data_IF_493176205388
#
_entry.id   IF_493176205388
#
_cell.length_a   1.000
_cell.length_b   1.000
_cell.length_c   1.000
_cell.angle_alpha   90.00
_cell.angle_beta   90.00
_cell.angle_gamma   90.00
#
_symmetry.space_group_name_H-M   'P 1'
#
loop_
_entity.id
_entity.type
_entity.pdbx_description
1 polymer ?
#
# COMPACT_ATOMS: atom_id res chain seq x y z
N UNK A 1 -13.70 7.24 -5.34
CA UNK A 1 -13.44 6.22 -5.62
C UNK A 1 -12.34 6.08 -4.93
N UNK A 2 -12.32 4.41 -5.27
CA UNK A 2 -10.78 4.30 -3.75
C UNK A 2 -9.72 4.14 -4.67
N UNK A 3 -8.60 4.48 -4.09
CA UNK A 3 -7.57 4.75 -5.22
C UNK A 3 -5.78 4.23 -4.67
N UNK A 4 -5.13 3.80 -4.97
CA UNK A 4 -3.96 3.07 -4.69
C UNK A 4 -2.98 3.88 -4.60
N UNK A 5 -2.03 4.04 -3.89
CA UNK A 5 -0.97 5.04 -3.82
C UNK A 5 0.49 3.95 -3.52
N UNK A 6 1.03 4.10 -4.54
CA UNK A 6 2.70 3.84 -4.23
C UNK A 6 3.39 4.53 -4.13
N UNK A 7 4.05 3.88 -2.92
CA UNK A 7 4.80 5.14 -2.41
C UNK A 7 6.17 4.33 -2.10
N UNK A 8 6.95 4.75 -3.16
CA UNK A 8 8.68 3.47 -3.43
C UNK A 8 9.62 4.57 -4.13
N UNK A 9 10.58 4.64 -3.64
CA UNK A 9 11.35 5.21 -4.07
C UNK A 9 12.13 4.83 -5.54
N UNK A 10 12.19 3.49 -5.83
CA UNK A 10 12.61 3.05 -7.06
C UNK A 10 11.75 2.71 -7.93
N UNK A 11 11.77 3.53 -9.12
CA UNK A 11 11.11 3.83 -10.46
C UNK A 11 10.75 2.43 -10.75
N UNK A 12 11.31 1.94 -10.98
CA UNK A 12 11.43 0.31 -11.58
C UNK A 12 10.00 -0.27 -10.62
N UNK A 13 10.09 -0.36 -9.47
CA UNK A 13 9.54 -0.87 -8.61
C UNK A 13 7.77 -0.11 -8.82
N UNK A 14 7.76 1.29 -8.35
CA UNK A 14 6.63 1.66 -8.98
C UNK A 14 6.18 1.25 -10.31
N UNK A 15 6.48 1.81 -11.53
CA UNK A 15 6.40 1.32 -12.95
C UNK A 15 5.41 0.28 -12.75
N UNK A 16 6.29 -0.84 -12.28
CA UNK A 16 6.05 -2.39 -12.61
C UNK A 16 4.66 -2.48 -11.71
N UNK A 17 4.20 -1.93 -10.38
CA UNK A 17 3.33 -1.94 -9.62
C UNK A 17 1.99 -1.49 -10.34
N UNK A 18 2.38 -0.21 -11.17
CA UNK A 18 1.38 0.80 -11.05
C UNK A 18 0.97 -0.01 -12.58
N UNK A 19 1.82 -0.38 -13.74
CA UNK A 19 0.99 -1.48 -14.62
C UNK A 19 0.35 -2.15 -14.29
N UNK A 20 0.48 -3.00 -13.27
CA UNK A 20 -0.01 -4.36 -13.22
C UNK A 20 -1.04 -3.90 -12.81
N UNK A 21 -1.58 -2.67 -11.64
CA UNK A 21 -2.74 -2.43 -10.44
C UNK A 21 -3.74 -1.70 -11.88
N UNK A 22 -3.15 -1.17 -12.57
CA UNK A 22 -3.93 -0.05 -13.71
C UNK A 22 -4.19 -0.86 -14.71
N UNK A 23 -3.80 -2.41 -15.09
CA UNK A 23 -4.59 -3.61 -15.88
C UNK A 23 -5.45 -4.37 -15.26
N UNK A 24 -5.39 -4.13 -14.31
CA UNK A 24 -6.79 -4.73 -13.08
C UNK A 24 -7.68 -3.70 -12.66
N UNK A 25 -7.89 -2.51 -13.30
CA UNK A 25 -8.73 -1.56 -13.11
C UNK A 25 -8.56 -0.59 -12.46
N UNK A 26 -7.71 -0.45 -11.15
CA UNK A 26 -7.42 0.35 -10.46
C UNK A 26 -6.75 1.64 -10.95
N UNK A 27 -7.47 2.75 -9.72
CA UNK A 27 -6.39 4.13 -10.13
C UNK A 27 -5.06 3.77 -9.56
N UNK A 28 -4.37 4.62 -9.95
CA UNK A 28 -2.65 4.84 -8.97
C UNK A 28 -2.81 5.70 -8.91
N UNK A 29 -1.81 6.22 -7.88
CA UNK A 29 -1.07 7.42 -7.83
C UNK A 29 0.50 6.86 -7.10
N UNK A 30 1.36 7.33 -7.59
CA UNK A 30 2.92 7.00 -7.65
C UNK A 30 3.62 8.22 -6.73
N UNK A 31 4.39 7.76 -5.79
CA UNK A 31 5.14 8.53 -5.07
C UNK A 31 6.28 8.39 -4.70
N UNK A 32 7.69 9.40 -4.60
CA UNK A 32 9.26 8.82 -4.41
C UNK A 32 9.19 9.34 -3.32
N UNK A 33 8.62 9.71 -2.80
CA UNK A 33 9.08 10.54 -1.27
C UNK A 33 7.68 10.41 -0.07
N UNK A 34 7.96 9.98 1.04
CA UNK A 34 6.97 9.48 2.15
C UNK A 34 6.35 11.06 2.45
N UNK A 35 7.54 12.33 2.76
CA UNK A 35 6.62 13.63 2.89
C UNK A 35 6.41 14.24 1.96
N UNK A 36 6.55 13.91 0.79
CA UNK A 36 5.46 14.35 -0.40
C UNK A 36 3.82 13.72 -0.18
N UNK A 37 4.25 12.45 -0.09
CA UNK A 37 3.21 11.71 0.09
C UNK A 37 1.67 12.42 1.24
N UNK A 38 2.65 12.79 2.31
CA UNK A 38 1.74 12.68 3.42
C UNK A 38 1.18 14.48 3.08
N UNK A 39 1.79 14.95 2.68
CA UNK A 39 2.00 16.62 2.64
C UNK A 39 0.61 16.49 1.09
N UNK A 40 0.53 16.31 0.56
CA UNK A 40 -0.21 16.23 -0.69
C UNK A 40 -1.27 15.28 -1.11
N UNK A 41 -1.31 14.50 -0.39
CA UNK A 41 -2.57 12.99 -0.75
C UNK A 41 -3.39 13.20 -0.13
N UNK A 42 -4.56 12.84 -0.52
CA UNK A 42 -5.47 12.77 0.77
C UNK A 42 -5.96 12.00 1.08
N UNK A 43 -5.57 11.61 2.78
CA UNK A 43 -5.09 10.51 3.68
C UNK A 43 -6.31 9.69 4.02
N UNK A 44 -7.76 10.74 3.66
CA UNK A 44 -8.67 10.44 3.98
C UNK A 44 -9.45 9.81 3.27
N UNK A 45 -9.39 9.55 2.08
CA UNK A 45 -9.82 8.79 1.03
C UNK A 45 -10.00 7.40 1.10
N UNK A 46 -11.15 6.78 0.69
CA UNK A 46 -11.33 5.24 0.68
C UNK A 46 -9.91 5.08 -0.21
N UNK A 47 -8.84 3.73 0.00
CA UNK A 47 -8.49 3.36 -0.47
C UNK A 47 -7.26 2.82 -0.03
N UNK A 48 -6.45 2.57 -0.44
CA UNK A 48 -4.90 1.60 0.15
C UNK A 48 -3.57 2.32 -0.27
N UNK A 49 -2.30 2.12 0.37
CA UNK A 49 -0.99 2.44 0.37
C UNK A 49 -0.24 1.09 0.04
N UNK A 50 0.32 1.57 -0.84
CA UNK A 50 1.47 0.20 -1.23
C UNK A 50 2.63 1.29 -0.71
N UNK A 51 3.43 0.72 0.63
CA UNK A 51 4.25 1.35 1.09
C UNK A 51 5.75 0.89 1.57
N UNK A 52 6.79 1.24 0.61
CA UNK A 52 7.65 0.53 0.84
C UNK A 52 8.90 0.61 2.39
N UNK A 53 9.12 -0.03 2.59
CA UNK A 53 9.85 -0.59 3.93
C UNK A 53 10.65 0.16 4.06
N UNK A 54 11.60 1.11 3.22
CA UNK A 54 12.76 1.37 3.39
C UNK A 54 12.66 2.61 2.31
N UNK A 55 13.09 3.87 2.22
CA UNK A 55 13.35 4.98 1.75
C UNK A 55 14.45 6.18 1.98
N UNK A 56 14.89 6.76 1.36
CA UNK A 56 15.50 8.01 2.10
C UNK A 56 15.03 8.69 2.18
N UNK A 57 15.33 9.72 3.42
CA UNK A 57 14.30 10.25 4.64
C UNK A 57 13.45 9.59 5.16
N UNK A 58 11.87 10.21 5.38
CA UNK A 58 11.26 9.00 5.87
C UNK A 58 10.84 8.38 5.71
N UNK A 59 11.07 6.89 6.16
CA UNK A 59 11.01 5.49 5.81
C UNK A 59 9.11 5.15 5.77
N UNK A 60 9.26 3.59 5.28
CA UNK A 60 8.15 3.33 5.51
C UNK A 60 7.53 3.07 6.98
N UNK A 61 7.99 3.03 7.98
CA UNK A 61 7.53 2.48 9.49
C UNK A 61 7.16 4.20 9.99
N UNK A 62 8.03 5.03 9.55
CA UNK A 62 7.94 6.76 9.43
C UNK A 62 6.55 7.39 9.37
N UNK A 63 6.11 6.54 8.00
CA UNK A 63 4.99 7.58 6.97
C UNK A 63 4.28 6.49 7.59
N UNK A 64 3.65 4.97 8.40
CA UNK A 64 2.82 4.37 8.63
C UNK A 64 2.38 5.29 10.10
N UNK A 65 3.03 5.38 10.84
CA UNK A 65 3.38 6.39 12.03
C UNK A 65 2.70 7.57 11.81
N UNK A 66 2.80 8.54 10.94
CA UNK A 66 2.21 9.88 10.68
C UNK A 66 0.67 9.30 10.14
N UNK A 67 0.27 8.47 9.60
CA UNK A 67 -0.64 8.24 9.01
C UNK A 67 -1.83 7.59 10.07
N UNK A 68 -1.26 7.03 10.98
CA UNK A 68 -1.23 6.43 12.33
C UNK A 68 -2.21 7.80 13.16
N UNK A 69 -1.72 8.77 13.44
CA UNK A 69 -1.50 10.18 14.36
C UNK A 69 -2.60 11.17 13.91
N UNK A 70 -2.50 11.14 12.53
CA UNK A 70 -3.68 11.52 11.63
C UNK A 70 -5.07 11.43 11.52
N UNK A 71 -4.86 9.82 11.96
CA UNK A 71 -6.35 9.28 11.91
C UNK A 71 -6.68 9.43 10.21
N UNK A 72 -5.74 8.72 9.26
CA UNK A 72 -6.35 8.38 8.52
C UNK A 72 -6.60 7.17 8.06
N UNK A 73 -7.72 6.99 6.89
CA UNK A 73 -8.57 5.94 6.21
C UNK A 73 -7.55 5.08 5.58
N UNK A 74 -6.72 5.28 4.67
CA UNK A 74 -5.95 4.29 4.05
C UNK A 74 -5.79 3.47 4.86
N UNK A 75 -5.59 1.99 3.95
CA UNK A 75 -5.04 0.55 4.66
C UNK A 75 -3.62 0.85 3.97
N UNK A 76 -2.82 0.51 5.03
CA UNK A 76 -1.56 -0.14 4.82
C UNK A 76 -0.77 -1.47 4.45
N UNK A 77 -0.38 -1.38 3.33
CA UNK A 77 0.11 -2.60 2.89
C UNK A 77 2.11 -2.26 2.98
N UNK A 78 2.34 -2.70 3.31
CA UNK A 78 4.06 -2.87 3.07
C UNK A 78 4.31 -3.93 1.99
N UNK A 79 5.75 -3.21 1.57
CA UNK A 79 6.03 -3.89 0.05
C UNK A 79 7.63 -4.18 0.94
N UNK A 80 8.10 -5.23 1.20
CA UNK A 80 9.14 -5.48 1.80
C UNK A 80 10.17 -6.30 1.29
N UNK A 81 11.58 -6.19 1.04
CA UNK A 81 12.74 -6.79 0.71
C UNK A 81 12.65 -8.26 1.70
N UNK A 82 13.52 -8.94 1.77
CA UNK A 82 14.04 -10.54 2.11
C UNK A 82 13.91 -10.30 3.51
N UNK A 83 14.85 -9.33 3.59
CA UNK A 83 15.43 -9.17 5.12
C UNK A 83 14.87 -8.47 6.23
N UNK A 84 13.58 -7.64 5.72
CA UNK A 84 12.65 -6.85 6.53
C UNK A 84 11.28 -7.41 6.63
N UNK A 85 11.02 -8.59 6.58
CA UNK A 85 9.87 -9.67 6.81
C UNK A 85 9.55 -8.97 8.74
N UNK A 86 10.60 -9.58 9.33
CA UNK A 86 10.18 -8.90 10.85
C UNK A 86 9.98 -7.60 10.88
N UNK A 87 10.37 -6.45 10.30
CA UNK A 87 9.72 -5.01 10.29
C UNK A 87 8.44 -4.95 10.41
N UNK A 88 8.45 -6.08 8.93
CA UNK A 88 6.60 -5.88 8.42
C UNK A 88 5.95 -6.42 9.62
N UNK A 89 5.74 -7.63 10.09
CA UNK A 89 5.34 -8.69 11.46
C UNK A 89 4.94 -6.82 12.41
N UNK A 90 6.06 -6.35 12.95
CA UNK A 90 6.28 -5.28 13.68
C UNK A 90 5.14 -4.34 13.08
N UNK A 91 4.89 -3.86 12.36
CA UNK A 91 4.17 -2.69 11.52
C UNK A 91 2.44 -3.38 11.49
N UNK A 92 2.05 -4.72 11.44
CA UNK A 92 1.22 -5.25 11.59
C UNK A 92 0.18 -5.28 12.97
N UNK A 93 1.08 -5.26 13.87
CA UNK A 93 0.81 -5.38 15.11
C UNK A 93 0.67 -3.94 15.54
N UNK A 94 0.79 -2.87 14.68
CA UNK A 94 0.55 -1.17 14.85
C UNK A 94 -0.21 -1.10 13.65
N UNK A 95 -1.01 -1.64 13.05
CA UNK A 95 -2.17 -1.72 12.48
C UNK A 95 -1.83 -1.65 10.89
N UNK A 96 -0.99 -2.06 10.15
CA UNK A 96 -1.00 -2.36 8.75
C UNK A 96 -1.78 -3.70 8.60
N UNK A 97 -2.14 -3.46 7.30
CA UNK A 97 -3.09 -4.83 6.99
C UNK A 97 -2.28 -5.82 6.48
N UNK A 98 -1.89 -5.43 5.63
CA UNK A 98 -0.55 -6.74 5.08
C UNK A 98 0.93 -6.76 4.56
N UNK A 99 1.32 -7.59 4.46
CA UNK A 99 2.90 -6.92 3.56
C UNK A 99 2.75 -7.99 2.51
N UNK A 100 3.99 -7.04 1.21
CA UNK A 100 3.94 -8.47 0.20
C UNK A 100 5.56 -8.43 -0.31
N UNK A 101 6.19 -8.78 -0.16
CA UNK A 101 7.09 -9.26 -0.36
C UNK A 101 7.72 -9.14 -1.78
N UNK A 102 8.75 -8.25 -1.89
CA UNK A 102 9.34 -8.08 -3.39
C UNK A 102 10.16 -9.18 -3.91
N UNK A 103 9.73 -9.45 -5.37
CA UNK A 103 9.51 -8.73 -6.80
C UNK A 103 7.90 -8.94 -6.47
N UNK A 104 7.28 -7.83 -6.76
CA UNK A 104 5.73 -7.47 -6.82
C UNK A 104 4.85 -8.36 -7.97
N UNK A 105 5.89 -8.52 -9.32
CA UNK A 105 4.96 -9.37 -10.24
C UNK A 105 5.28 -11.03 -10.16
N UNK A 106 5.89 -11.46 -9.08
CA UNK A 106 6.02 -12.99 -8.89
C UNK A 106 4.65 -13.26 -8.68
N UNK A 107 4.33 -14.53 -9.41
CA UNK A 107 3.19 -15.52 -9.22
C UNK A 107 3.22 -15.32 -7.50
N UNK A 108 3.86 -15.22 -6.44
CA UNK A 108 3.63 -15.34 -5.35
C UNK A 108 2.93 -14.62 -4.68
N UNK A 109 2.96 -13.01 -5.23
CA UNK A 109 2.85 -11.84 -5.14
C UNK A 109 1.50 -11.87 -5.51
N UNK A 110 1.38 -12.15 -6.70
CA UNK A 110 -0.29 -11.99 -7.32
C UNK A 110 -1.32 -12.99 -6.68
N UNK A 111 -0.79 -14.06 -6.47
CA UNK A 111 -1.87 -15.26 -5.09
C UNK A 111 -1.92 -14.52 -3.60
N UNK A 112 -1.01 -13.71 -3.24
CA UNK A 112 -1.20 -12.57 -2.21
C UNK A 112 -2.17 -11.85 -2.48
N UNK A 113 -1.87 -11.07 -3.58
CA UNK A 113 -2.86 -10.04 -4.03
C UNK A 113 -4.09 -10.52 -4.09
N UNK A 114 -4.24 -11.15 -4.81
CA UNK A 114 -5.82 -11.94 -4.99
C UNK A 114 -5.95 -12.29 -3.25
N UNK A 115 -5.79 -12.46 -2.32
CA UNK A 115 -5.78 -12.69 -1.16
C UNK A 115 -6.34 -11.59 -0.49
N UNK A 116 -5.57 -10.58 -0.84
CA UNK A 116 -5.25 -9.20 0.15
C UNK A 116 -7.00 -9.34 -0.37
N UNK A 117 -7.38 -8.97 -1.58
CA UNK A 117 -8.55 -8.09 -1.57
C UNK A 117 -9.93 -9.29 -1.57
N UNK A 118 -9.43 -10.17 -1.32
CA UNK A 118 -11.04 -11.02 -0.71
C UNK A 118 -11.26 -11.14 0.70
N UNK A 119 -9.83 -10.55 1.44
CA UNK A 119 -9.86 -10.52 3.23
C UNK A 119 -10.39 -9.91 3.79
N UNK A 120 -11.11 -9.79 4.55
CA UNK A 120 -11.91 -9.16 5.52
C UNK A 120 -11.84 -7.86 5.32
N UNK A 121 -10.56 -7.29 5.29
CA UNK A 121 -10.01 -5.61 5.67
C UNK A 121 -10.67 -4.58 4.24
N UNK A 122 -11.61 -5.66 3.28
CA UNK A 122 -11.86 -4.66 2.29
C UNK A 122 -13.64 -4.40 2.81
N UNK A 123 -14.13 -4.96 4.00
CA UNK A 123 -15.35 -4.60 4.64
C UNK A 123 -14.77 -3.11 5.88
N UNK A 124 -13.45 -3.15 6.24
CA UNK A 124 -12.93 -2.02 6.92
C UNK A 124 -13.11 -1.09 6.09
N UNK A 125 -12.58 -0.69 5.61
CA UNK A 125 -12.44 0.79 4.32
C UNK A 125 -13.29 0.40 3.54
N UNK A 126 -14.66 0.34 3.52
CA UNK A 126 -15.90 0.60 3.32
C UNK A 126 -16.22 0.62 2.32
N UNK A 127 -17.58 0.50 1.65
CA UNK A 127 -18.21 -0.26 1.03
C UNK A 127 -18.02 0.23 -0.71
N UNK A 128 -17.43 1.81 -0.52
CA UNK A 128 -17.26 2.41 -1.65
C UNK A 128 -15.79 1.60 -1.96
N UNK A 129 -15.02 0.95 -1.67
CA UNK A 129 -14.07 0.40 -2.18
C UNK A 129 -14.39 -0.92 -3.11
N UNK A 130 -15.35 -1.69 -1.82
CA UNK A 130 -15.72 -3.00 -2.44
C UNK A 130 -16.07 -2.91 -3.84
N UNK A 131 -17.26 -1.61 -3.51
CA UNK A 131 -18.18 -1.81 -5.02
C UNK A 131 -16.73 -1.81 -5.83
N UNK A 132 -15.50 -0.78 -5.71
CA UNK A 132 -15.53 -0.61 -7.54
C UNK A 132 -14.68 -1.55 -7.08
N UNK A 133 -14.25 -2.87 -6.81
CA UNK A 133 -13.45 -3.55 -6.88
C UNK A 133 -14.31 -4.69 -7.62
N UNK A 134 -15.53 -5.07 -7.10
CA UNK A 134 -16.35 -6.11 -7.32
C UNK A 134 -17.06 -5.64 -9.12
N UNK A 135 -17.37 -4.83 -9.30
CA UNK A 135 -17.80 -4.08 -10.63
C UNK A 135 -16.87 -4.63 -11.49
#
# INVERSE_FOLDING_TARGET
MAIIHLLDDDLRVTRACAFLLESLGYEVMCWAEGEMFLAQANLYQAGVVLLDMRMPGLDGRGVHEALRQSGSTLGVVFLTGHGDVPMAVEQMKQGAVDFLQKPVLSSRCRRRWNVLWSSPWRRFHGKEFLGTISS
#
